data_IF_501954984086
#
_entry.id   IF_501954984086
#
_cell.length_a   1.000
_cell.length_b   1.000
_cell.length_c   1.000
_cell.angle_alpha   90.00
_cell.angle_beta   90.00
_cell.angle_gamma   90.00
#
_symmetry.space_group_name_H-M   'P 1'
#
loop_
_entity.id
_entity.type
_entity.pdbx_description
1 polymer ?
#
# COMPACT_ATOMS: atom_id res chain seq x y z
N UNK A 1 -7.15 17.59 -19.68
CA UNK A 1 -7.59 17.94 -18.38
C UNK A 1 -8.72 17.35 -18.10
N UNK A 2 -8.81 16.15 -17.29
CA UNK A 2 -10.04 15.75 -16.34
C UNK A 2 -11.02 17.00 -15.96
N UNK A 3 -12.64 17.21 -15.85
CA UNK A 3 -12.90 17.81 -15.50
C UNK A 3 -13.51 17.76 -14.19
N UNK A 4 -13.39 18.70 -13.56
CA UNK A 4 -13.43 18.48 -11.77
C UNK A 4 -14.39 17.79 -10.98
N UNK A 5 -15.52 18.32 -11.65
CA UNK A 5 -16.97 17.06 -11.22
C UNK A 5 -16.64 16.07 -11.65
N UNK A 6 -16.30 15.20 -12.80
CA UNK A 6 -15.98 13.59 -12.83
C UNK A 6 -14.84 13.41 -11.36
N UNK A 7 -13.95 14.33 -11.65
CA UNK A 7 -12.78 14.28 -10.31
C UNK A 7 -13.23 13.63 -8.87
N UNK A 8 -14.12 14.58 -8.88
CA UNK A 8 -14.99 14.67 -7.24
C UNK A 8 -15.61 13.74 -7.04
N UNK A 9 -16.85 13.39 -8.08
CA UNK A 9 -17.33 11.66 -8.10
C UNK A 9 -16.69 10.70 -8.28
N UNK A 10 -15.66 10.50 -8.72
CA UNK A 10 -14.52 9.67 -8.41
C UNK A 10 -13.85 9.17 -7.67
N UNK A 11 -13.83 10.60 -7.17
CA UNK A 11 -13.22 10.36 -5.19
C UNK A 11 -14.07 10.12 -4.27
N UNK A 12 -15.22 10.46 -4.64
CA UNK A 12 -16.42 9.84 -3.57
C UNK A 12 -17.02 8.93 -3.40
N UNK A 13 -17.06 8.05 -5.01
CA UNK A 13 -16.89 6.28 -5.18
C UNK A 13 -15.79 5.72 -4.59
N UNK A 14 -14.51 5.80 -4.73
CA UNK A 14 -13.58 5.52 -4.40
C UNK A 14 -13.44 5.50 -2.80
N UNK A 15 -13.30 6.79 -2.02
CA UNK A 15 -13.60 6.97 -0.45
C UNK A 15 -15.29 5.98 -0.04
N UNK A 16 -16.13 5.42 -0.99
CA UNK A 16 -17.27 5.00 -0.39
C UNK A 16 -16.80 3.48 -0.41
N UNK A 17 -16.09 2.93 -1.38
CA UNK A 17 -15.56 1.67 -1.80
C UNK A 17 -14.65 1.44 -0.83
N UNK A 18 -13.65 1.94 -0.75
CA UNK A 18 -12.34 1.87 0.13
C UNK A 18 -12.92 1.54 1.63
N UNK A 19 -13.75 2.17 2.14
CA UNK A 19 -15.05 2.31 3.42
C UNK A 19 -16.10 1.01 3.12
N UNK A 20 -16.08 0.74 2.50
CA UNK A 20 -17.12 -0.77 2.23
C UNK A 20 -16.41 -1.99 2.38
N UNK A 21 -15.16 -1.91 1.31
CA UNK A 21 -14.37 -2.73 1.24
C UNK A 21 -13.41 -2.97 2.41
N UNK A 22 -12.54 -2.07 2.92
CA UNK A 22 -11.89 -2.31 3.98
C UNK A 22 -12.58 -1.93 5.57
N UNK A 23 -13.77 -1.63 5.61
CA UNK A 23 -14.06 -0.85 7.02
C UNK A 23 -15.85 -1.28 7.11
N UNK A 24 -16.62 -2.47 6.70
CA UNK A 24 -17.93 -2.90 6.86
C UNK A 24 -18.68 -2.44 8.08
N UNK A 25 -17.96 -1.16 8.64
CA UNK A 25 -18.88 -1.51 10.21
C UNK A 25 -17.66 0.39 10.39
N UNK A 26 -17.88 1.06 9.73
CA UNK A 26 -17.10 2.68 10.02
C UNK A 26 -17.27 3.81 9.74
N UNK A 27 -18.53 4.18 9.99
CA UNK A 27 -18.13 6.06 9.89
C UNK A 27 -17.87 6.76 11.82
N UNK A 28 -17.47 5.56 12.06
CA UNK A 28 -16.74 5.94 14.08
C UNK A 28 -14.97 5.18 13.14
N UNK A 29 -15.15 4.70 12.89
CA UNK A 29 -13.56 3.84 12.28
C UNK A 29 -12.36 5.10 11.69
N UNK A 30 -13.34 5.39 10.79
CA UNK A 30 -12.42 6.70 10.15
C UNK A 30 -12.15 7.68 10.72
N UNK A 31 -12.84 8.41 11.35
CA UNK A 31 -12.22 9.44 12.52
C UNK A 31 -11.45 9.13 13.81
N UNK A 32 -11.37 7.32 14.05
CA UNK A 32 -10.27 7.05 14.64
C UNK A 32 -9.18 7.07 14.23
N UNK A 33 -8.95 6.09 12.89
CA UNK A 33 -7.72 5.90 12.38
C UNK A 33 -6.72 6.93 11.47
N UNK A 34 -7.68 8.05 11.32
CA UNK A 34 -7.07 9.08 10.34
C UNK A 34 -6.84 10.03 11.80
N UNK A 35 -6.92 9.39 13.19
CA UNK A 35 -6.30 10.29 14.39
C UNK A 35 -5.26 9.53 14.73
N UNK A 36 -5.18 8.17 14.10
CA UNK A 36 -3.98 7.35 14.97
C UNK A 36 -2.65 7.73 14.45
N UNK A 37 -2.14 9.13 14.81
CA UNK A 37 -0.60 9.36 15.25
C UNK A 37 -0.44 8.46 16.41
N UNK A 38 0.46 8.35 15.85
CA UNK A 38 1.21 7.18 17.37
C UNK A 38 0.75 8.25 18.57
N UNK A 39 0.67 9.60 19.10
CA UNK A 39 -0.13 10.30 20.07
C UNK A 39 -0.90 10.01 20.17
N UNK A 40 -1.79 9.49 20.16
CA UNK A 40 -3.13 8.71 20.60
C UNK A 40 -2.90 8.12 21.65
N UNK A 41 -2.27 7.08 21.63
CA UNK A 41 -2.57 5.85 22.95
C UNK A 41 -1.99 7.18 24.23
N UNK A 42 -1.82 7.97 24.51
CA UNK A 42 -1.39 8.99 25.63
C UNK A 42 -2.29 9.79 25.69
N UNK A 43 -3.33 10.15 25.29
CA UNK A 43 -4.51 11.15 24.76
C UNK A 43 -5.81 10.38 25.56
N UNK A 44 -6.70 10.85 26.57
CA UNK A 44 -7.87 9.86 27.11
C UNK A 44 -8.77 9.65 26.52
N UNK A 45 -9.09 10.67 25.24
CA UNK A 45 -9.60 10.98 24.29
C UNK A 45 -9.43 9.60 23.21
N UNK A 46 -7.93 9.33 23.06
CA UNK A 46 -7.65 8.28 22.18
C UNK A 46 -8.04 6.80 22.66
N UNK A 47 -7.68 6.40 23.65
CA UNK A 47 -8.28 5.53 24.62
C UNK A 47 -9.62 5.24 24.99
N UNK A 48 -10.51 6.19 24.48
CA UNK A 48 -11.67 5.71 24.45
C UNK A 48 -12.27 5.59 23.42
N UNK A 49 -11.61 5.92 22.23
CA UNK A 49 -11.90 5.49 20.78
C UNK A 49 -11.75 4.60 20.44
N UNK A 50 -9.91 4.09 21.00
CA UNK A 50 -9.56 2.40 20.70
C UNK A 50 -11.05 1.38 21.52
N UNK A 51 -11.21 1.57 23.11
CA UNK A 51 -11.95 0.55 22.86
C UNK A 51 -13.49 0.43 22.80
N UNK A 52 -13.90 1.55 21.98
CA UNK A 52 -14.96 1.70 20.78
C UNK A 52 -14.74 0.79 19.51
N UNK A 53 -13.69 1.04 18.98
CA UNK A 53 -13.16 0.13 17.68
C UNK A 53 -12.90 -1.29 18.75
N UNK A 54 -12.21 -1.64 19.25
CA UNK A 54 -12.15 -2.77 19.51
C UNK A 54 -13.38 -3.82 20.18
N UNK A 55 -14.39 -2.67 20.49
CA UNK A 55 -15.95 -3.44 21.04
C UNK A 55 -16.94 -3.39 19.39
N UNK A 56 -16.48 -2.87 18.65
CA UNK A 56 -16.99 -3.34 17.12
C UNK A 56 -16.97 -4.69 16.70
N UNK A 57 -15.09 -4.82 16.74
CA UNK A 57 -14.09 -5.49 16.09
C UNK A 57 -14.88 -6.94 16.71
N UNK A 58 -14.52 -6.85 18.34
CA UNK A 58 -15.09 -8.19 18.89
C UNK A 58 -16.96 -8.14 19.03
N UNK A 59 -17.26 -7.65 18.46
CA UNK A 59 -19.12 -8.02 18.18
C UNK A 59 -19.51 -8.54 16.53
N UNK A 60 -17.59 -8.45 15.74
CA UNK A 60 -18.56 -8.34 14.36
C UNK A 60 -18.72 -9.75 14.05
N UNK A 61 -19.43 -10.55 13.06
CA UNK A 61 -19.92 -11.94 12.36
C UNK A 61 -18.54 -12.29 12.06
N UNK A 62 -17.63 -11.59 11.89
CA UNK A 62 -16.30 -12.06 11.35
C UNK A 62 -15.80 -12.69 12.43
N UNK A 63 -15.81 -12.38 13.60
CA UNK A 63 -15.09 -13.31 14.80
C UNK A 63 -16.57 -13.67 15.82
N UNK A 64 -17.39 -14.05 14.95
CA UNK A 64 -18.51 -14.80 16.01
C UNK A 64 -17.61 -16.23 15.98
N UNK A 65 -16.94 -17.08 15.32
CA UNK A 65 -16.73 -18.26 15.32
C UNK A 65 -15.01 -18.29 16.17
N UNK A 66 -14.84 -17.20 16.65
CA UNK A 66 -13.14 -17.09 17.00
C UNK A 66 -12.87 -18.15 18.24
N UNK A 67 -11.63 -18.83 17.93
CA UNK A 67 -11.26 -19.84 18.94
C UNK A 67 -10.24 -19.57 19.84
N UNK A 68 -10.38 -18.96 20.81
CA UNK A 68 -9.00 -18.19 21.82
C UNK A 68 -8.38 -19.26 22.31
N UNK A 69 -8.71 -20.68 22.16
CA UNK A 69 -8.12 -21.62 22.46
C UNK A 69 -6.45 -21.94 21.61
N UNK A 70 -7.07 -22.37 20.38
CA UNK A 70 -6.10 -22.24 19.33
C UNK A 70 -5.25 -21.70 18.88
N UNK A 71 -5.63 -20.25 18.90
CA UNK A 71 -5.11 -19.37 18.72
C UNK A 71 -3.85 -18.62 19.81
N UNK A 72 -4.32 -19.07 20.65
CA UNK A 72 -3.38 -18.70 22.33
C UNK A 72 -3.79 -17.00 22.20
N UNK A 73 -4.50 -16.28 21.97
CA UNK A 73 -4.84 -15.26 22.62
C UNK A 73 -6.33 -15.20 22.71
N UNK A 74 -7.46 -13.81 23.45
CA UNK A 74 -8.33 -13.94 23.74
C UNK A 74 -8.85 -13.05 22.80
N UNK A 75 -10.39 -13.12 21.94
CA UNK A 75 -11.12 -12.63 21.27
C UNK A 75 -10.74 -11.09 21.45
N UNK A 76 -10.94 -10.81 22.47
CA UNK A 76 -10.99 -9.16 22.88
C UNK A 76 -9.14 -8.60 22.22
N UNK A 77 -7.85 -9.20 23.14
CA UNK A 77 -6.75 -9.10 22.55
C UNK A 77 -6.70 -9.02 20.85
N UNK A 78 -7.21 -9.78 20.39
CA UNK A 78 -7.07 -9.92 19.22
C UNK A 78 -7.85 -9.01 18.28
N UNK A 79 -9.06 -8.86 19.12
CA UNK A 79 -9.55 -7.50 18.25
C UNK A 79 -8.71 -5.95 18.59
N UNK A 80 -8.04 -6.33 19.74
CA UNK A 80 -7.14 -4.67 19.63
C UNK A 80 -6.09 -4.92 18.79
N UNK A 81 -5.35 -5.77 18.28
CA UNK A 81 -4.49 -6.44 17.21
C UNK A 81 -4.75 -5.65 15.99
N UNK A 82 -6.73 -6.29 15.64
CA UNK A 82 -6.70 -5.48 14.88
C UNK A 82 -7.07 -4.12 14.03
N UNK A 83 -6.92 -3.38 15.44
CA UNK A 83 -6.70 -1.95 15.40
C UNK A 83 -5.34 -1.25 14.26
N UNK A 84 -3.90 -1.41 15.03
CA UNK A 84 -3.16 -1.12 13.83
C UNK A 84 -2.65 -2.06 12.61
N UNK A 85 -3.40 -3.02 12.98
CA UNK A 85 -3.25 -3.90 11.25
C UNK A 85 -3.87 -3.43 10.34
N UNK A 86 -5.36 -3.12 10.64
CA UNK A 86 -6.22 -2.32 9.90
C UNK A 86 -5.99 -0.46 9.46
N UNK A 87 -5.31 -0.17 10.33
CA UNK A 87 -4.77 1.39 10.24
C UNK A 87 -3.62 1.40 9.29
N UNK A 88 -2.48 0.12 9.40
CA UNK A 88 -1.38 0.15 8.58
C UNK A 88 -1.86 -0.49 6.93
N UNK A 89 -2.94 -1.65 7.47
CA UNK A 89 -2.86 -2.05 5.99
C UNK A 89 -4.68 -2.00 5.07
N UNK A 90 -5.84 -0.80 5.62
CA UNK A 90 -6.17 -0.25 4.60
C UNK A 90 -6.16 1.11 4.64
N UNK A 91 -5.02 2.00 5.44
CA UNK A 91 -4.78 3.49 5.52
C UNK A 91 -3.40 3.96 4.96
N UNK A 92 -2.57 3.65 4.96
CA UNK A 92 -0.90 3.50 4.66
C UNK A 92 -0.70 3.40 3.53
N UNK A 93 -0.57 1.87 2.78
CA UNK A 93 -0.57 1.65 2.04
C UNK A 93 -1.50 1.62 0.67
N UNK A 94 -2.60 1.03 0.93
CA UNK A 94 -3.30 1.25 -0.01
C UNK A 94 -4.11 2.39 -0.17
N UNK A 95 -4.21 3.21 0.38
CA UNK A 95 -4.69 5.04 0.14
C UNK A 95 -3.48 5.46 -0.53
N UNK A 96 -2.63 5.41 -0.29
CA UNK A 96 -1.67 6.00 -0.84
C UNK A 96 -1.60 5.28 -2.63
N UNK A 97 -1.67 4.38 -2.72
CA UNK A 97 -1.53 3.71 -4.19
C UNK A 97 -2.63 4.10 -4.96
N UNK A 98 -3.88 3.75 -4.28
CA UNK A 98 -4.80 4.29 -5.11
C UNK A 98 -5.26 5.75 -5.19
N UNK A 99 -4.33 6.70 -4.39
CA UNK A 99 -4.71 8.23 -4.91
C UNK A 99 -3.48 8.38 -5.72
N UNK A 100 -2.12 7.48 -5.68
CA UNK A 100 -1.48 7.62 -7.41
C UNK A 100 -2.02 7.04 -8.34
N UNK A 101 -2.56 5.43 -8.25
CA UNK A 101 -3.55 5.20 -9.92
C UNK A 101 -4.48 5.95 -9.75
N UNK A 102 -5.33 6.91 -9.01
CA UNK A 102 -6.78 7.58 -9.61
C UNK A 102 -5.95 9.02 -9.85
N UNK A 103 -4.60 9.46 -10.31
CA UNK A 103 -4.07 10.99 -10.61
C UNK A 103 -4.10 11.52 -9.59
N UNK A 104 -4.68 11.27 -8.22
CA UNK A 104 -4.86 11.83 -7.20
C UNK A 104 -3.74 12.98 -6.42
N UNK A 105 -2.44 11.93 -6.60
CA UNK A 105 -1.27 12.41 -6.25
C UNK A 105 0.00 11.78 -7.46
N UNK A 106 0.35 12.97 -7.93
CA UNK A 106 0.90 12.89 -9.57
C UNK A 106 2.61 11.70 -9.00
N UNK A 107 2.98 10.92 -9.91
CA UNK A 107 4.07 10.96 -10.38
C UNK A 107 5.38 11.62 -9.67
N UNK A 108 6.31 11.05 -8.87
CA UNK A 108 7.36 12.27 -8.35
C UNK A 108 8.53 12.69 -9.16
N UNK A 109 8.66 13.93 -9.56
CA UNK A 109 9.99 14.27 -10.14
C UNK A 109 11.12 14.03 -9.98
N UNK A 110 11.78 12.94 -10.60
CA UNK A 110 12.97 12.21 -10.56
C UNK A 110 14.41 13.32 -10.86
N UNK A 111 14.94 13.28 -10.01
CA UNK A 111 16.12 14.59 -10.38
C UNK A 111 17.04 14.20 -11.31
N UNK A 112 17.50 15.17 -11.95
CA UNK A 112 18.51 15.19 -13.63
C UNK A 112 17.45 14.79 -14.92
N UNK A 113 16.97 15.79 -15.33
CA UNK A 113 16.62 15.86 -17.11
C UNK A 113 15.68 14.49 -17.43
N UNK A 114 14.90 13.87 -16.20
CA UNK A 114 13.82 13.16 -16.54
C UNK A 114 12.88 13.76 -16.14
N UNK A 115 12.24 14.16 -17.15
CA UNK A 115 10.48 15.03 -17.33
C UNK A 115 9.82 13.58 -16.73
N UNK A 116 9.25 13.30 -15.71
CA UNK A 116 7.71 12.68 -15.26
C UNK A 116 6.77 13.30 -14.89
N UNK A 117 7.18 14.37 -15.06
CA UNK A 117 5.61 15.46 -14.91
C UNK A 117 4.93 15.69 -16.09
N UNK A 118 5.37 15.10 -17.23
CA UNK A 118 3.99 14.82 -18.12
C UNK A 118 3.52 13.39 -17.41
N UNK A 119 3.98 12.05 -16.96
CA UNK A 119 3.08 11.36 -16.58
C UNK A 119 1.84 11.68 -15.82
N UNK A 120 0.44 11.22 -16.74
CA UNK A 120 -0.23 11.44 -16.86
C UNK A 120 -1.32 9.75 -16.14
N UNK A 121 -1.51 9.50 -15.03
CA UNK A 121 -2.16 8.13 -14.52
C UNK A 121 -3.26 7.49 -15.45
N UNK A 122 -4.41 8.80 -14.95
CA UNK A 122 -5.77 9.11 -15.46
C UNK A 122 -5.47 8.05 -16.94
N UNK A 123 -4.63 8.58 -17.96
CA UNK A 123 -4.74 8.90 -19.45
C UNK A 123 -4.77 7.24 -19.57
N UNK A 124 -3.41 6.86 -19.18
CA UNK A 124 -3.03 4.77 -18.93
C UNK A 124 -4.54 4.04 -18.08
N UNK A 125 -5.18 5.21 -17.29
CA UNK A 125 -6.07 3.93 -16.63
C UNK A 125 -7.27 4.32 -17.72
N UNK A 126 -7.84 4.99 -18.31
CA UNK A 126 -8.71 5.45 -19.60
C UNK A 126 -8.75 4.47 -20.26
N UNK A 127 -7.52 3.53 -20.50
CA UNK A 127 -6.89 2.87 -21.47
C UNK A 127 -7.15 1.10 -21.29
N UNK A 128 -7.07 1.25 -19.77
CA UNK A 128 -6.97 -0.59 -19.37
C UNK A 128 -8.37 -1.19 -19.84
N UNK A 129 -7.96 -2.58 -20.29
CA UNK A 129 -8.74 -3.63 -20.00
C UNK A 129 -9.27 -4.31 -18.61
N UNK A 130 -10.41 -2.93 -18.13
CA UNK A 130 -11.09 -3.30 -16.95
C UNK A 130 -11.58 -4.89 -16.62
N UNK A 131 -11.56 -5.89 -17.69
CA UNK A 131 -12.32 -6.93 -16.78
C UNK A 131 -10.94 -7.94 -17.48
N UNK A 132 -9.35 -7.52 -17.19
CA UNK A 132 -7.98 -8.14 -17.39
C UNK A 132 -7.37 -7.58 -16.07
N UNK A 133 -7.95 -8.79 -14.89
CA UNK A 133 -7.51 -8.67 -13.88
C UNK A 133 -5.91 -8.60 -13.91
N UNK A 134 -5.04 -9.33 -14.54
CA UNK A 134 -3.48 -9.33 -14.72
C UNK A 134 -3.08 -7.42 -15.10
N UNK A 135 -3.48 -7.67 -16.25
CA UNK A 135 -3.64 -5.84 -16.33
C UNK A 135 -3.88 -5.15 -15.46
N UNK A 136 -4.64 -4.81 -14.71
CA UNK A 136 -4.89 -4.16 -13.07
C UNK A 136 -4.25 -3.85 -12.73
N UNK A 137 -3.74 -5.21 -12.14
CA UNK A 137 -2.79 -5.80 -11.44
C UNK A 137 -1.42 -5.07 -11.77
N UNK A 138 -1.22 -5.29 -13.11
CA UNK A 138 0.14 -4.67 -13.52
C UNK A 138 -0.12 -2.84 -13.42
N UNK A 139 -1.01 -2.58 -13.72
CA UNK A 139 -1.00 -0.95 -13.72
C UNK A 139 -0.75 -0.64 -12.08
N UNK A 140 -1.57 -1.06 -11.19
CA UNK A 140 -1.41 -0.96 -9.84
C UNK A 140 0.02 -1.18 -8.96
N UNK A 141 0.61 -2.02 -9.61
CA UNK A 141 2.30 -2.17 -9.45
C UNK A 141 3.03 -1.17 -10.18
N UNK A 142 2.62 -0.60 -11.73
CA UNK A 142 3.66 0.28 -11.89
C UNK A 142 3.27 1.60 -11.66
N UNK A 143 2.45 1.75 -10.89
CA UNK A 143 1.82 3.21 -9.89
C UNK A 143 2.83 3.08 -8.67
N UNK A 144 2.63 1.92 -7.92
CA UNK A 144 3.44 1.70 -6.82
C UNK A 144 4.92 1.67 -7.15
N UNK A 145 5.78 1.38 -8.37
CA UNK A 145 7.16 1.26 -8.78
C UNK A 145 7.03 2.90 -8.45
N UNK A 146 6.57 3.72 -9.63
CA UNK A 146 6.82 4.90 -9.53
C UNK A 146 6.75 5.63 -8.30
N UNK A 147 5.87 5.83 -7.66
CA UNK A 147 5.50 6.54 -6.27
C UNK A 147 5.23 5.81 -5.35
N UNK A 148 5.84 4.93 -5.01
CA UNK A 148 5.51 3.93 -3.60
C UNK A 148 4.79 4.36 -2.40
N UNK A 149 4.08 3.60 -1.52
CA UNK A 149 3.83 3.93 -0.27
C UNK A 149 4.74 4.18 0.70
N UNK A 150 5.75 2.75 0.55
CA UNK A 150 6.93 3.34 1.61
C UNK A 150 8.41 3.08 0.85
N UNK A 151 8.71 3.83 0.77
CA UNK A 151 9.71 4.19 -0.04
C UNK A 151 11.53 3.36 1.00
N UNK A 152 11.15 2.92 2.13
CA UNK A 152 12.91 2.11 2.77
C UNK A 152 11.52 1.63 3.99
N UNK A 153 12.55 0.43 3.88
CA UNK A 153 12.53 -0.02 5.75
C UNK A 153 13.94 -0.43 6.07
N UNK A 154 13.59 -0.43 7.45
CA UNK A 154 14.85 -0.75 8.11
C UNK A 154 14.85 -1.83 9.41
N UNK A 155 16.10 -2.27 9.56
CA UNK A 155 16.62 -3.57 10.30
C UNK A 155 17.81 -3.02 11.45
N UNK A 156 18.02 -3.53 12.43
CA UNK A 156 18.57 -3.45 13.40
C UNK A 156 19.40 -4.75 13.76
N UNK A 157 21.01 -4.54 13.35
CA UNK A 157 21.83 -6.04 13.52
C UNK A 157 21.54 -6.88 15.16
N UNK A 158 21.39 -7.76 15.16
CA UNK A 158 21.26 -8.22 16.48
C UNK A 158 22.76 -8.94 16.92
N UNK A 159 23.85 -9.11 15.96
CA UNK A 159 24.69 -9.55 16.14
C UNK A 159 25.68 -8.98 15.28
N UNK A 160 27.29 -9.26 15.14
CA UNK A 160 28.04 -8.83 14.45
C UNK A 160 27.93 -9.08 12.81
N UNK A 161 27.76 -8.73 11.96
CA UNK A 161 27.88 -9.67 10.17
C UNK A 161 28.80 -9.11 9.54
N UNK A 162 29.28 -9.83 8.66
CA UNK A 162 30.68 -9.51 7.59
C UNK A 162 29.64 -10.08 6.59
N UNK A 163 29.65 -8.72 5.16
CA UNK A 163 28.93 -8.66 3.92
C UNK A 163 30.71 -8.32 2.92
N UNK A 164 30.02 -8.90 1.76
CA UNK A 164 30.82 -8.57 0.81
C UNK A 164 30.27 -7.32 0.18
N UNK A 165 31.07 -5.64 -0.04
CA UNK A 165 30.43 -4.58 -0.34
C UNK A 165 31.44 -3.96 -1.61
N UNK A 166 30.90 -4.16 -2.87
CA UNK A 166 31.77 -3.56 -4.24
C UNK A 166 33.20 -4.46 -4.14
N UNK A 167 33.20 -5.64 -3.86
CA UNK A 167 34.64 -6.85 -3.71
C UNK A 167 35.05 -6.78 -2.21
N UNK A 168 34.58 -5.44 -1.66
CA UNK A 168 35.51 -5.48 0.31
C UNK A 168 34.71 -6.40 1.17
N UNK A 169 35.10 -7.40 1.79
CA UNK A 169 34.56 -8.14 3.14
C UNK A 169 34.76 -6.54 4.19
N UNK A 170 33.66 -6.30 4.35
CA UNK A 170 33.41 -5.40 5.67
C UNK A 170 32.14 -6.11 6.78
N UNK A 171 32.93 -5.95 7.76
CA UNK A 171 32.03 -6.52 9.42
C UNK A 171 31.39 -4.61 9.81
N UNK A 172 30.09 -5.41 10.29
CA UNK A 172 29.52 -4.55 10.82
C UNK A 172 29.17 -4.88 12.33
N UNK A 173 29.12 -3.83 12.96
CA UNK A 173 29.01 -4.57 14.81
C UNK A 173 27.55 -4.30 14.77
N UNK A 174 27.63 -4.99 16.49
CA UNK A 174 25.84 -5.53 16.88
C UNK A 174 25.03 -4.09 16.87
N UNK A 175 23.31 -4.14 16.80
CA UNK A 175 23.02 -2.67 16.69
C UNK A 175 23.38 -1.79 15.76
N UNK A 176 23.93 -1.79 14.25
CA UNK A 176 24.00 -1.16 13.16
C UNK A 176 22.76 -0.99 12.67
N UNK A 177 22.42 0.26 11.74
CA UNK A 177 20.79 -0.07 11.81
C UNK A 177 21.12 -0.21 10.24
N UNK A 178 20.60 -0.88 9.79
CA UNK A 178 20.55 -1.63 7.91
C UNK A 178 19.13 -0.91 7.59
N UNK A 179 19.56 0.52 6.35
CA UNK A 179 17.95 0.62 5.67
C UNK A 179 18.21 0.06 4.21
N UNK A 180 17.31 -0.26 3.90
CA UNK A 180 17.12 -1.06 2.47
C UNK A 180 15.73 -0.59 1.96
N UNK A 181 15.93 0.14 0.54
CA UNK A 181 15.83 1.42 0.11
C UNK A 181 14.80 0.61 -0.93
N UNK A 182 13.71 0.57 -0.74
CA UNK A 182 12.40 0.02 -1.41
C UNK A 182 12.30 0.89 -2.62
N UNK A 183 12.46 2.60 -2.66
CA UNK A 183 12.49 3.55 -3.57
C UNK A 183 13.67 3.21 -4.51
N UNK A 184 14.92 2.99 -4.74
CA UNK A 184 15.92 2.78 -5.14
C UNK A 184 15.76 1.56 -6.18
N UNK A 185 15.16 0.23 -5.53
CA UNK A 185 15.17 -0.89 -6.27
C UNK A 185 13.87 -0.69 -7.26
N UNK A 186 12.90 -0.06 -6.80
CA UNK A 186 11.99 0.47 -7.69
C UNK A 186 12.53 0.97 -9.23
N UNK A 187 13.54 1.81 -9.16
CA UNK A 187 14.02 2.58 -10.26
C UNK A 187 15.41 2.31 -10.64
N UNK A 188 15.59 0.81 -10.18
CA UNK A 188 16.54 0.46 -11.04
C UNK A 188 16.68 0.29 -12.73
N UNK A 189 17.99 0.45 -13.21
CA UNK A 189 17.64 0.66 -14.28
C UNK A 189 18.12 -0.73 -14.98
N UNK A 190 19.33 -1.38 -14.22
CA UNK A 190 19.82 -2.82 -14.71
C UNK A 190 18.55 -3.79 -14.36
N UNK A 191 17.74 -3.40 -13.67
CA UNK A 191 16.48 -4.04 -13.41
C UNK A 191 15.63 -4.00 -14.20
N UNK A 192 14.67 -2.70 -14.74
CA UNK A 192 13.83 -2.00 -15.58
C UNK A 192 14.01 -1.56 -16.95
N UNK A 193 15.07 -1.68 -17.39
CA UNK A 193 16.39 -1.14 -18.50
C UNK A 193 15.94 0.32 -18.40
N UNK A 194 16.56 0.93 -19.96
CA UNK A 194 16.50 2.36 -20.10
C UNK A 194 15.11 3.20 -19.94
N UNK A 195 13.96 2.49 -20.12
CA UNK A 195 12.72 3.40 -19.92
C UNK A 195 12.46 3.11 -18.12
N UNK A 196 13.38 3.34 -17.27
CA UNK A 196 13.15 2.92 -15.86
C UNK A 196 11.78 3.84 -15.51
N UNK A 197 12.07 4.93 -15.85
CA UNK A 197 11.17 6.61 -15.54
C UNK A 197 9.91 6.98 -16.19
N UNK A 198 9.58 5.79 -17.36
CA UNK A 198 8.24 5.84 -18.26
C UNK A 198 7.37 5.02 -17.29
N UNK A 199 6.25 5.22 -17.72
CA UNK A 199 4.93 4.50 -17.26
C UNK A 199 4.65 3.77 -18.22
N UNK A 200 4.73 2.40 -17.60
CA UNK A 200 4.58 1.01 -18.53
C UNK A 200 4.16 0.11 -17.71
N UNK A 201 2.88 -0.49 -17.39
CA UNK A 201 2.32 -1.05 -17.17
C UNK A 201 2.40 -2.51 -17.14
N UNK A 202 2.97 -2.61 -18.68
CA UNK A 202 3.51 -4.06 -20.02
C UNK A 202 4.44 -4.66 -19.41
N UNK A 203 5.50 -4.08 -18.85
CA UNK A 203 7.18 -4.35 -18.42
C UNK A 203 6.69 -5.99 -17.97
N UNK A 204 7.77 -6.63 -19.14
CA UNK A 204 7.62 -8.14 -18.33
C UNK A 204 8.30 -8.78 -16.94
N UNK A 205 9.24 -7.58 -16.75
CA UNK A 205 10.08 -7.75 -15.16
C UNK A 205 8.97 -7.14 -13.98
N UNK A 206 7.96 -6.65 -14.56
CA UNK A 206 7.22 -5.77 -13.28
C UNK A 206 6.37 -6.95 -12.15
N UNK A 207 5.72 -8.20 -12.61
CA UNK A 207 5.14 -8.71 -11.61
C UNK A 207 6.64 -9.32 -10.56
N UNK A 208 7.52 -10.10 -11.21
CA UNK A 208 8.69 -11.48 -11.00
C UNK A 208 9.51 -10.24 -9.86
N UNK A 209 9.91 -9.39 -10.20
CA UNK A 209 10.61 -7.72 -9.36
C UNK A 209 10.69 -6.63 -8.61
N UNK A 210 8.87 -6.43 -8.48
CA UNK A 210 7.66 -5.32 -8.09
C UNK A 210 8.65 -5.64 -6.32
N UNK A 211 9.28 -4.40 -6.36
CA UNK A 211 9.23 -4.63 -4.71
C UNK A 211 8.57 -3.63 -3.85
N UNK A 212 7.22 -3.27 -4.62
CA UNK A 212 6.68 -2.04 -3.35
C UNK A 212 5.95 -2.94 -2.31
N UNK A 213 6.22 -4.24 -2.07
CA UNK A 213 5.53 -4.83 -0.99
C UNK A 213 6.62 -5.52 -0.14
N UNK A 214 8.06 -5.32 0.06
CA UNK A 214 9.05 -5.55 0.52
C UNK A 214 9.33 -7.08 0.36
N UNK A 215 9.87 -7.17 -0.76
CA UNK A 215 9.89 -8.72 -1.01
C UNK A 215 10.18 -8.73 -3.31
N UNK A 216 10.96 -9.27 -3.38
CA UNK A 216 11.02 -9.21 -5.10
C UNK A 216 10.51 -10.03 -5.64
N UNK A 217 9.24 -9.61 -6.26
CA UNK A 217 8.04 -10.26 -6.50
C UNK A 217 7.35 -11.18 -5.59
N UNK A 218 7.31 -12.48 -5.69
CA UNK A 218 6.70 -13.44 -4.43
C UNK A 218 8.05 -13.73 -3.35
N UNK A 219 9.43 -13.65 -3.75
CA UNK A 219 10.45 -13.92 -2.95
C UNK A 219 10.38 -12.91 -1.31
N UNK A 220 10.93 -13.44 -0.93
CA UNK A 220 11.55 -12.83 0.88
C UNK A 220 12.04 -13.74 1.49
N UNK A 221 13.53 -12.92 2.23
CA UNK A 221 14.28 -13.15 3.51
C UNK A 221 13.32 -12.74 4.75
N UNK A 222 11.99 -13.48 5.05
CA UNK A 222 11.30 -12.96 6.19
C UNK A 222 10.48 -12.37 6.29
N UNK A 223 10.77 -11.43 5.44
CA UNK A 223 10.02 -9.90 5.48
C UNK A 223 8.89 -9.26 4.43
N UNK A 224 7.92 -9.93 4.40
CA UNK A 224 6.82 -9.25 3.80
C UNK A 224 5.66 -8.75 3.67
N UNK A 225 5.25 -7.88 3.34
CA UNK A 225 3.97 -6.94 3.20
C UNK A 225 3.04 -8.34 3.28
N UNK A 226 2.39 -8.72 4.44
CA UNK A 226 1.12 -9.98 5.06
C UNK A 226 0.16 -9.28 4.08
N UNK A 227 -0.47 -7.82 4.05
CA UNK A 227 -1.09 -7.64 2.92
C UNK A 227 -1.15 -7.65 1.29
N UNK A 228 0.06 -7.90 1.16
CA UNK A 228 0.31 -7.47 -0.44
C UNK A 228 -1.23 -8.07 -1.18
N UNK A 229 -1.36 -9.19 -1.40
CA UNK A 229 -2.54 -9.56 -2.14
C UNK A 229 -3.83 -9.09 -1.76
N UNK A 230 -3.99 -9.22 -0.30
CA UNK A 230 -4.94 -8.35 -0.16
C UNK A 230 -5.08 -6.75 -0.56
N UNK A 231 -4.63 -5.90 -0.40
CA UNK A 231 -4.29 -5.06 -1.08
C UNK A 231 -4.37 -4.98 -2.25
N UNK A 232 -3.52 -5.54 -3.48
CA UNK A 232 -4.12 -5.61 -4.80
C UNK A 232 -4.80 -5.81 -4.81
N UNK A 233 -5.33 -6.72 -4.39
CA UNK A 233 -7.12 -7.41 -5.15
C UNK A 233 -8.40 -6.34 -4.54
N UNK A 234 -7.94 -5.95 -3.62
CA UNK A 234 -8.87 -4.62 -3.22
C UNK A 234 -8.80 -3.76 -3.84
N UNK A 235 -7.85 -2.92 -4.30
CA UNK A 235 -7.38 -1.79 -5.12
C UNK A 235 -7.93 -1.63 -6.20
N UNK A 236 -7.93 -3.04 -6.94
CA UNK A 236 -8.17 -3.47 -8.31
C UNK A 236 -9.78 -3.66 -8.29
N UNK A 237 -10.35 -3.90 -7.48
CA UNK A 237 -11.84 -4.07 -7.67
C UNK A 237 -12.26 -2.47 -7.25
N UNK A 238 -11.41 -1.32 -6.81
CA UNK A 238 -11.59 0.18 -6.85
C UNK A 238 -11.88 0.65 -7.86
N UNK A 239 -9.95 0.43 -8.74
CA UNK A 239 -9.66 1.02 -9.90
C UNK A 239 -10.93 0.34 -11.27
N UNK A 240 -11.29 -0.40 -11.21
CA UNK A 240 -12.32 -1.43 -12.06
C UNK A 240 -13.28 -0.54 -11.54
N UNK A 241 -14.17 -0.28 -10.31
CA UNK A 241 -15.71 -0.17 -9.80
C UNK A 241 -15.26 1.80 -10.86
N UNK A 242 -14.09 2.54 -10.51
CA UNK A 242 -14.05 3.95 -10.71
C UNK A 242 -13.99 4.03 -11.66
N UNK A 243 -13.34 3.44 -12.64
CA UNK A 243 -13.27 3.43 -13.94
C UNK A 243 -14.05 3.16 -15.06
N UNK A 244 -15.11 1.79 -14.65
CA UNK A 244 -16.28 1.75 -15.08
C UNK A 244 -17.51 3.65 -14.85
N UNK A 245 -17.53 4.02 -13.95
CA UNK A 245 -18.15 4.98 -13.36
C UNK A 245 -17.57 6.23 -14.29
N UNK A 246 -16.37 6.45 -14.03
CA UNK A 246 -15.88 7.47 -14.67
C UNK A 246 -16.22 7.25 -16.13
N UNK A 247 -15.65 6.02 -17.38
CA UNK A 247 -15.95 5.71 -18.52
C UNK A 247 -17.42 6.30 -18.75
N UNK A 248 -18.44 5.65 -17.98
CA UNK A 248 -20.06 6.29 -18.15
C UNK A 248 -19.97 7.93 -17.83
N UNK A 249 -19.52 8.67 -17.06
CA UNK A 249 -19.58 10.18 -17.11
C UNK A 249 -18.82 10.88 -18.24
N UNK A 250 -17.69 10.31 -18.90
CA UNK A 250 -17.26 10.88 -19.70
C UNK A 250 -17.80 10.76 -21.76
#
# INVERSE_FOLDING_TARGET
MVDPEIQRKVRHCCDELLYEKAFRSASILEKILQNFQIHTIQHPQGKSRIRKVVKIYEESSMLANFDSENVGISKHEFAELLIPLMGIAATQGPKHLIEVAMGQKPIPEYKEGIDTSSINQTDVWDQLDLNDEKEVHAYLLECGRLNQPVGHSHRVAEEDFTVNIMGEERTFPKGTVISIPINMSCVNKNLYGDNVFKFDHKRMNLFDYSTIFHSVGMRHAGRRCPGARFALDMLSEIVVKCGEVRRNMV
#
